data_IF_419397502815
#
_entry.id   IF_419397502815
#
_cell.length_a   1.000
_cell.length_b   1.000
_cell.length_c   1.000
_cell.angle_alpha   90.00
_cell.angle_beta   90.00
_cell.angle_gamma   90.00
#
_symmetry.space_group_name_H-M   'P 1'
#
loop_
_entity.id
_entity.type
_entity.pdbx_description
1 polymer ?
#
# COMPACT_ATOMS: atom_id res chain seq x y z
N UNK A 1 29.38 39.21 -33.89
CA UNK A 1 29.24 37.93 -34.03
C UNK A 1 28.92 37.33 -33.18
N UNK A 2 28.02 36.43 -33.09
CA UNK A 2 27.28 35.45 -32.22
C UNK A 2 26.70 35.77 -30.84
N UNK A 3 25.84 36.23 -31.19
CA UNK A 3 24.24 36.29 -29.97
C UNK A 3 23.77 34.98 -30.44
N UNK A 4 24.11 33.63 -30.02
CA UNK A 4 22.96 32.72 -29.82
C UNK A 4 23.17 32.05 -28.40
N UNK A 5 21.94 32.26 -27.18
CA UNK A 5 21.63 31.38 -26.43
C UNK A 5 21.04 30.24 -26.75
N UNK A 6 21.98 28.68 -26.43
CA UNK A 6 21.00 27.93 -26.26
C UNK A 6 21.25 27.35 -24.98
N UNK A 7 19.69 27.51 -24.20
CA UNK A 7 19.07 26.98 -22.88
C UNK A 7 18.64 25.29 -23.77
N UNK A 8 19.54 24.55 -23.09
CA UNK A 8 18.97 23.31 -22.79
C UNK A 8 18.51 23.18 -21.65
N UNK A 9 17.23 22.82 -21.80
CA UNK A 9 16.06 22.63 -20.83
C UNK A 9 16.07 21.21 -20.43
N UNK A 10 16.74 20.70 -19.30
CA UNK A 10 16.55 19.18 -18.76
C UNK A 10 15.09 19.21 -18.40
N UNK A 11 14.73 18.85 -18.62
CA UNK A 11 13.17 18.51 -18.35
C UNK A 11 13.09 17.31 -17.56
N UNK A 12 13.95 17.30 -16.39
CA UNK A 12 13.65 16.09 -15.23
C UNK A 12 12.35 15.80 -14.55
N UNK A 13 11.49 15.62 -15.65
CA UNK A 13 10.10 15.52 -15.11
C UNK A 13 10.22 14.40 -14.94
N UNK A 14 10.88 14.14 -13.14
CA UNK A 14 10.45 12.82 -12.45
C UNK A 14 8.80 12.49 -12.85
N UNK A 15 8.70 11.16 -13.27
CA UNK A 15 7.24 10.56 -13.47
C UNK A 15 6.73 10.35 -12.07
N UNK A 16 6.23 11.31 -11.30
CA UNK A 16 4.81 11.11 -10.31
C UNK A 16 4.08 10.56 -11.15
N UNK A 17 3.75 9.17 -12.14
CA UNK A 17 2.53 8.60 -12.60
C UNK A 17 1.90 8.61 -10.98
N UNK A 18 1.69 9.31 -10.75
CA UNK A 18 -0.13 9.03 -10.23
C UNK A 18 -0.03 7.52 -9.79
N UNK A 19 0.20 6.96 -8.85
CA UNK A 19 -0.31 5.61 -9.08
C UNK A 19 -1.77 5.50 -8.59
N UNK A 20 -2.75 5.77 -9.42
CA UNK A 20 -3.93 6.03 -9.52
C UNK A 20 -4.34 4.25 -9.35
N UNK A 21 -4.97 3.67 -8.35
CA UNK A 21 -5.00 2.83 -8.15
C UNK A 21 -5.14 1.46 -9.04
N UNK A 22 -3.66 0.92 -8.72
CA UNK A 22 -3.77 0.12 -9.46
C UNK A 22 -5.00 -1.15 -9.79
N UNK A 23 -5.44 -1.36 -10.97
CA UNK A 23 -6.66 -2.25 -11.15
C UNK A 23 -6.62 -3.23 -10.52
N UNK A 24 -5.47 -4.02 -10.56
CA UNK A 24 -5.67 -5.34 -9.51
C UNK A 24 -5.53 -5.35 -7.69
N UNK A 25 -5.15 -4.07 -7.36
CA UNK A 25 -4.92 -4.41 -6.18
C UNK A 25 -6.30 -4.63 -5.14
N UNK A 26 -7.62 -4.03 -5.49
CA UNK A 26 -8.64 -4.01 -4.92
C UNK A 26 -9.05 -5.87 -4.54
N UNK A 27 -8.90 -6.40 -5.66
CA UNK A 27 -9.22 -8.18 -6.41
C UNK A 27 -8.28 -8.68 -5.31
N UNK A 28 -6.54 -8.54 -5.01
CA UNK A 28 -5.97 -8.84 -4.50
C UNK A 28 -6.29 -8.90 -3.00
N UNK A 29 -6.77 -7.76 -2.27
CA UNK A 29 -7.07 -6.93 -0.88
C UNK A 29 -7.93 -8.48 -0.84
N UNK A 30 -9.29 -8.53 -1.70
CA UNK A 30 -10.26 -8.88 -1.55
C UNK A 30 -9.74 -10.60 -1.09
N UNK A 31 -8.65 -10.99 -1.90
CA UNK A 31 -8.45 -12.62 -1.85
C UNK A 31 -7.29 -12.79 -0.74
N UNK A 32 -6.83 -12.12 -0.37
CA UNK A 32 -5.57 -12.24 0.45
C UNK A 32 -5.92 -11.40 1.87
N UNK A 33 -6.03 -10.41 1.68
CA UNK A 33 -6.53 -9.32 2.91
C UNK A 33 -7.83 -9.49 3.93
N UNK A 34 -8.68 -8.95 3.15
CA UNK A 34 -10.16 -9.10 3.64
C UNK A 34 -10.43 -10.31 4.56
N UNK A 35 -9.87 -11.32 4.57
CA UNK A 35 -10.14 -12.49 5.16
C UNK A 35 -10.34 -12.29 6.44
N UNK A 36 -8.64 -11.04 7.44
CA UNK A 36 -8.18 -10.86 8.60
C UNK A 36 -9.01 -9.35 8.68
N UNK A 37 -8.75 -8.33 7.31
CA UNK A 37 -8.94 -7.13 7.86
C UNK A 37 -10.49 -6.31 7.26
N UNK A 38 -11.46 -7.15 7.03
CA UNK A 38 -12.78 -7.16 6.81
C UNK A 38 -12.70 -5.77 5.01
N UNK A 39 -13.82 -5.52 4.21
CA UNK A 39 -14.14 -5.34 2.84
C UNK A 39 -12.98 -3.89 2.98
N UNK A 40 -12.97 -2.93 4.13
CA UNK A 40 -13.01 -1.59 4.05
C UNK A 40 -11.91 -1.31 4.87
N UNK A 41 -11.02 -2.61 5.14
CA UNK A 41 -9.68 -2.36 6.56
C UNK A 41 -9.94 -2.09 7.58
N UNK A 42 -11.64 -2.33 8.42
CA UNK A 42 -12.03 -2.07 9.79
C UNK A 42 -10.95 -2.90 10.87
N UNK A 43 -10.29 -4.35 9.89
CA UNK A 43 -9.98 -5.28 10.81
C UNK A 43 -11.27 -5.81 11.09
N UNK A 44 -11.57 -6.95 11.56
CA UNK A 44 -12.24 -8.21 12.20
C UNK A 44 -12.04 -8.31 13.56
N UNK A 45 -12.90 -8.11 14.47
CA UNK A 45 -12.97 -8.21 15.85
C UNK A 45 -13.19 -9.56 16.25
N UNK A 46 -13.40 -10.23 15.92
CA UNK A 46 -13.30 -12.14 16.04
C UNK A 46 -11.67 -12.17 15.52
N UNK A 47 -10.83 -12.04 14.60
CA UNK A 47 -9.53 -12.25 14.37
C UNK A 47 -8.85 -11.60 15.48
N UNK A 48 -8.67 -9.96 15.93
CA UNK A 48 -8.06 -9.40 16.53
C UNK A 48 -8.19 -10.37 18.57
N UNK A 49 -9.61 -10.77 18.88
CA UNK A 49 -9.72 -11.17 19.69
C UNK A 49 -8.90 -13.07 19.67
N UNK A 50 -9.15 -13.46 18.64
CA UNK A 50 -8.53 -15.20 18.73
C UNK A 50 -7.02 -14.98 18.15
N UNK A 51 -6.11 -14.14 18.13
CA UNK A 51 -4.98 -13.81 18.24
C UNK A 51 -4.54 -13.28 19.20
N UNK A 52 -5.08 -12.32 20.08
CA UNK A 52 -4.73 -11.66 21.26
C UNK A 52 -4.12 -10.64 20.52
N UNK A 53 -4.16 -9.74 19.88
CA UNK A 53 -3.85 -8.73 18.36
C UNK A 53 -4.38 -7.65 19.24
N UNK A 54 -4.14 -6.46 18.91
CA UNK A 54 -4.79 -5.23 18.17
C UNK A 54 -4.60 -5.25 16.53
N UNK A 55 -5.80 -5.33 15.45
CA UNK A 55 -5.40 -5.23 14.79
C UNK A 55 -6.35 -3.55 14.63
N UNK A 56 -5.59 -2.72 14.03
CA UNK A 56 -6.35 -1.46 14.02
C UNK A 56 -6.76 -1.25 12.04
N UNK A 57 -7.52 0.17 12.11
CA UNK A 57 -8.36 -0.01 10.87
C UNK A 57 -6.77 0.11 10.22
N UNK A 58 -7.29 -0.16 8.88
CA UNK A 58 -6.04 -0.25 8.02
C UNK A 58 -6.36 1.52 7.39
N UNK A 59 -7.26 2.00 7.52
CA UNK A 59 -7.81 3.84 7.05
C UNK A 59 -7.09 4.82 8.35
N UNK A 60 -7.01 3.99 9.41
CA UNK A 60 -6.89 4.78 10.43
C UNK A 60 -5.00 5.83 9.83
N UNK A 61 -5.06 6.99 10.68
CA UNK A 61 -4.32 7.51 10.55
C UNK A 61 -2.76 6.99 10.88
N UNK A 62 -2.88 6.17 11.66
CA UNK A 62 -1.54 5.56 12.22
C UNK A 62 -1.19 4.36 11.36
N UNK A 63 -1.94 3.70 10.43
CA UNK A 63 -1.32 3.08 9.33
C UNK A 63 -1.05 3.83 8.32
N UNK A 64 -1.87 4.89 7.93
CA UNK A 64 -1.85 5.85 6.73
C UNK A 64 -0.50 6.40 6.95
N UNK A 65 -0.04 6.73 8.00
CA UNK A 65 1.51 7.77 8.49
C UNK A 65 2.59 6.91 8.15
N UNK A 66 2.20 5.34 7.91
CA UNK A 66 3.42 4.69 7.83
C UNK A 66 3.84 4.99 6.08
N UNK A 67 4.83 5.06 6.07
CA UNK A 67 5.77 4.52 4.48
C UNK A 67 5.31 3.57 3.55
N UNK A 68 4.83 3.79 2.22
CA UNK A 68 4.49 2.35 1.29
C UNK A 68 5.99 1.71 1.83
N UNK A 69 6.72 1.95 1.92
CA UNK A 69 8.07 1.34 2.18
C UNK A 69 8.06 0.10 3.40
N UNK A 70 7.24 0.95 4.34
CA UNK A 70 7.07 0.31 5.86
C UNK A 70 5.57 -0.70 5.35
N UNK A 71 4.91 -0.66 4.75
CA UNK A 71 3.46 -0.79 4.14
C UNK A 71 3.90 -2.76 3.62
N UNK A 72 4.72 -1.87 2.59
CA UNK A 72 5.20 -3.40 1.63
C UNK A 72 6.19 -4.58 2.49
N UNK A 73 6.91 -4.07 3.19
CA UNK A 73 7.79 -4.40 4.40
C UNK A 73 6.90 -5.44 5.47
N UNK A 74 5.88 -4.81 5.55
CA UNK A 74 4.54 -5.26 6.46
C UNK A 74 3.65 -6.63 5.91
N UNK A 75 3.37 -6.10 4.51
CA UNK A 75 3.02 -7.46 3.83
C UNK A 75 3.74 -8.88 3.24
N UNK A 76 4.95 -8.48 2.61
CA UNK A 76 5.98 -9.42 2.20
C UNK A 76 6.70 -10.43 3.48
N UNK A 77 7.03 -9.73 4.91
CA UNK A 77 7.85 -10.25 6.43
C UNK A 77 7.00 -10.36 7.34
N UNK A 78 5.83 -9.39 7.04
CA UNK A 78 4.66 -9.98 8.23
C UNK A 78 4.91 -8.86 9.02
N UNK A 79 4.09 -8.93 9.88
CA UNK A 79 4.31 -8.14 11.37
C UNK A 79 3.64 -9.11 12.78
N UNK A 80 3.71 -9.22 14.05
CA UNK A 80 3.51 -9.59 14.92
C UNK A 80 3.03 -11.09 14.37
N UNK A 81 1.54 -11.15 14.91
CA UNK A 81 0.82 -12.66 14.44
C UNK A 81 0.27 -12.60 12.74
N UNK A 82 0.54 -11.32 12.38
CA UNK A 82 0.58 -11.38 10.76
C UNK A 82 1.73 -11.83 10.22
N UNK A 83 1.45 -13.23 9.34
CA UNK A 83 2.37 -13.92 8.66
C UNK A 83 2.58 -13.02 7.25
N UNK A 84 3.76 -13.63 6.68
CA UNK A 84 4.07 -12.99 5.26
C UNK A 84 2.92 -13.70 4.86
N UNK A 85 2.39 -12.43 3.79
CA UNK A 85 1.54 -13.11 2.51
C UNK A 85 2.16 -13.59 1.48
N UNK A 86 1.99 -15.06 1.30
CA UNK A 86 2.69 -15.88 0.06
C UNK A 86 1.97 -15.31 -1.24
N UNK A 87 2.84 -15.44 -2.05
CA UNK A 87 2.18 -15.87 -3.60
C UNK A 87 1.91 -14.61 -4.11
N UNK A 88 2.69 -13.03 -3.91
CA UNK A 88 2.97 -12.07 -4.56
C UNK A 88 4.14 -11.44 -4.80
N UNK A 89 3.87 -11.20 -6.21
CA UNK A 89 5.21 -10.53 -6.99
C UNK A 89 4.79 -9.26 -6.49
N UNK A 90 5.99 -7.97 -6.71
CA UNK A 90 6.33 -7.10 -6.03
C UNK A 90 5.07 -5.59 -6.21
N UNK A 91 5.39 -6.01 -7.68
CA UNK A 91 4.00 -5.56 -8.45
C UNK A 91 2.85 -5.95 -7.75
N UNK A 92 1.93 -6.63 -7.46
CA UNK A 92 0.94 -6.79 -6.71
C UNK A 92 1.46 -6.70 -5.17
N UNK A 93 1.98 -6.53 -4.77
CA UNK A 93 2.27 -6.00 -2.96
C UNK A 93 2.29 -4.41 -3.39
N UNK A 94 2.92 -3.85 -4.20
CA UNK A 94 2.56 -2.25 -4.30
C UNK A 94 1.16 -1.94 -4.70
N UNK A 95 0.56 -3.38 -5.61
CA UNK A 95 -1.30 -2.78 -6.01
C UNK A 95 -1.97 -2.85 -5.30
N UNK A 96 -1.38 -3.90 -3.88
CA UNK A 96 -2.21 -3.94 -2.70
C UNK A 96 -2.09 -2.30 -1.89
N UNK A 97 -0.84 -2.07 -1.58
CA UNK A 97 -0.53 -0.87 -1.18
C UNK A 97 -1.64 0.16 -1.55
N UNK A 98 -0.92 0.36 -2.69
CA UNK A 98 -1.85 1.24 -3.89
C UNK A 98 -3.71 1.30 -3.12
N UNK A 99 -4.04 0.41 -2.83
CA UNK A 99 -6.00 -0.11 -2.45
C UNK A 99 -5.85 0.46 -1.37
N UNK A 100 -4.63 -0.44 -0.15
CA UNK A 100 -4.79 0.48 1.01
C UNK A 100 -4.66 2.09 1.28
N UNK A 101 -4.21 2.98 0.62
CA UNK A 101 -4.23 4.15 0.32
C UNK A 101 -5.11 4.57 0.49
N UNK A 102 -6.69 4.14 -0.58
CA UNK A 102 -7.92 4.54 -0.87
C UNK A 102 -8.53 3.98 0.76
N UNK A 103 -8.77 3.20 1.62
CA UNK A 103 -9.22 3.20 2.69
C UNK A 103 -9.29 4.41 3.52
N UNK A 104 -8.40 5.43 3.59
CA UNK A 104 -8.35 6.43 4.31
C UNK A 104 -9.48 6.81 5.37
N UNK A 105 -9.53 6.83 6.49
CA UNK A 105 -10.65 8.01 7.66
C UNK A 105 -9.87 8.53 8.56
#
# INVERSE_FOLDING_TARGET
>A
MRTTLLAIISVAAFLGLAYAGAPEGKPIYVAKCQGCHAPNGEGKPAIAKMFNVTLPALGSKEIQAKSDADLKKVITEGHGKMKPVAGLEERQVADVVAFVRTLKE
#
